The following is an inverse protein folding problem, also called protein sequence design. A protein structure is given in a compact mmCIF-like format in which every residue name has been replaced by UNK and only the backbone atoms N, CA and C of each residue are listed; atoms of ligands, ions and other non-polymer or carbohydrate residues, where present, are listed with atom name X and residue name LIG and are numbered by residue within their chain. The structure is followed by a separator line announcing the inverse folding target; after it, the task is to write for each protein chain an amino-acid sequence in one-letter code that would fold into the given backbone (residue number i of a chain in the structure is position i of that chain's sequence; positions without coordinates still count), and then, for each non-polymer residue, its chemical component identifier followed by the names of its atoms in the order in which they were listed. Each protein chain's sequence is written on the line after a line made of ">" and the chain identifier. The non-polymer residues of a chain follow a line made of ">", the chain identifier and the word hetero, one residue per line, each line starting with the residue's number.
data_IF_306825973010
#
_entry.id   IF_306825973010
#
_cell.length_a   1.000
_cell.length_b   1.000
_cell.length_c   1.000
_cell.angle_alpha   90.00
_cell.angle_beta   90.00
_cell.angle_gamma   90.00
#
_symmetry.space_group_name_H-M   'P 1'
#
loop_
_entity.id
_entity.type
_entity.pdbx_description
1 polymer ?
#
# COMPACT_ATOMS: atom_id res chain seq x y z
N UNK A 1 -7.98 10.71 16.60
CA UNK A 1 -7.38 10.10 17.49
C UNK A 1 -7.27 8.37 17.06
N UNK A 2 -8.24 7.65 16.59
CA UNK A 2 -7.95 6.01 16.47
C UNK A 2 -6.75 6.23 15.09
N UNK A 3 -7.19 6.57 14.32
CA UNK A 3 -6.54 6.54 12.67
C UNK A 3 -5.40 7.07 12.80
N UNK A 4 -5.08 7.77 13.56
CA UNK A 4 -3.49 8.44 14.14
C UNK A 4 -2.92 7.91 14.73
N UNK A 5 -3.22 7.02 15.74
CA UNK A 5 -2.63 6.18 16.29
C UNK A 5 -2.29 4.24 15.41
N UNK A 6 -3.56 4.26 14.81
CA UNK A 6 -3.17 3.09 13.43
C UNK A 6 -2.03 3.01 12.68
N UNK A 7 -2.14 4.14 11.81
CA UNK A 7 -0.97 4.51 11.62
C UNK A 7 0.43 4.73 12.15
N UNK A 8 0.88 4.92 13.10
CA UNK A 8 1.72 5.05 13.53
C UNK A 8 2.56 4.04 13.93
N UNK A 9 1.33 3.06 14.72
CA UNK A 9 1.65 1.33 14.93
C UNK A 9 2.07 0.69 13.85
N UNK A 10 1.36 0.68 12.94
CA UNK A 10 1.03 0.44 11.65
C UNK A 10 2.05 0.68 10.32
N UNK A 11 2.60 2.02 10.68
CA UNK A 11 3.86 1.97 10.22
C UNK A 11 4.78 1.02 9.59
N UNK A 12 5.62 0.69 10.41
CA UNK A 12 6.70 -0.64 9.88
C UNK A 12 6.08 -1.37 9.26
N UNK A 13 4.76 -1.86 9.12
CA UNK A 13 4.35 -2.97 8.55
C UNK A 13 3.92 -2.61 6.91
N UNK A 14 3.06 -1.15 6.75
CA UNK A 14 3.21 -0.33 5.79
C UNK A 14 4.34 -0.88 4.67
N UNK A 15 5.42 -0.25 5.34
CA UNK A 15 6.43 0.14 5.24
C UNK A 15 6.93 -1.40 4.65
N UNK A 16 6.96 -2.19 4.95
CA UNK A 16 7.52 -3.68 4.38
C UNK A 16 6.84 -3.49 3.53
N UNK A 17 5.31 -3.73 3.53
CA UNK A 17 4.32 -4.25 2.53
C UNK A 17 4.60 -3.51 1.05
N UNK A 18 5.00 -2.51 1.31
CA UNK A 18 4.58 -1.33 0.32
C UNK A 18 6.22 -1.82 -0.33
N UNK A 19 7.36 -1.83 0.28
CA UNK A 19 8.61 -2.43 -0.03
C UNK A 19 8.32 -3.59 -1.24
N UNK A 20 8.16 -4.58 -0.45
CA UNK A 20 7.77 -6.16 -0.67
C UNK A 20 6.78 -6.41 -2.04
N UNK A 21 6.23 -5.36 -2.27
CA UNK A 21 5.02 -4.96 -3.51
C UNK A 21 5.59 -4.66 -4.18
N UNK A 22 7.10 -3.91 -4.57
CA UNK A 22 7.95 -3.65 -5.74
C UNK A 22 8.67 -3.89 -6.17
N UNK A 23 8.85 -3.56 -7.55
CA UNK A 23 10.12 -3.66 -8.40
C UNK A 23 11.36 -4.22 -8.06
N UNK A 24 12.24 -3.25 -7.07
CA UNK A 24 13.30 -3.70 -6.69
C UNK A 24 13.31 -4.55 -5.44
N UNK A 25 12.21 -5.57 -5.02
CA UNK A 25 11.88 -5.61 -3.80
C UNK A 25 13.28 -7.49 -3.74
N UNK A 26 13.79 -7.77 -4.99
CA UNK A 26 15.41 -8.41 -4.54
C UNK A 26 16.71 -7.24 -4.81
N UNK A 27 17.49 -7.84 -3.81
CA UNK A 27 18.81 -6.94 -3.48
C UNK A 27 19.30 -7.26 -5.22
N UNK A 28 19.57 -5.87 -5.64
CA UNK A 28 20.68 -5.61 -6.55
C UNK A 28 22.19 -5.35 -5.25
N UNK A 29 22.99 -6.42 -5.20
CA UNK A 29 23.83 -5.99 -4.67
C UNK A 29 24.60 -4.53 -5.50
N UNK A 30 25.04 -3.64 -4.84
CA UNK A 30 26.18 -2.25 -5.56
C UNK A 30 27.08 -2.95 -6.70
N UNK A 31 27.23 -2.33 -7.96
CA UNK A 31 28.49 -3.02 -8.45
C UNK A 31 29.15 -2.48 -8.14
N UNK A 32 30.17 -3.60 -7.77
CA UNK A 32 31.54 -3.79 -7.35
C UNK A 32 32.51 -2.97 -7.96
N UNK A 33 32.56 -1.78 -7.67
CA UNK A 33 33.55 -0.95 -8.18
C UNK A 33 35.03 -2.03 -7.71
N UNK A 34 35.54 -2.52 -8.79
CA UNK A 34 36.60 -3.81 -8.88
C UNK A 34 37.68 -2.29 -8.67
N UNK A 35 38.24 -1.86 -7.35
CA UNK A 35 39.17 -1.07 -6.96
C UNK A 35 40.18 -2.44 -7.56
N UNK A 36 41.12 -1.96 -8.72
CA UNK A 36 41.89 -2.65 -9.35
C UNK A 36 43.54 -2.68 -8.53
N UNK A 37 43.39 -3.37 -7.59
CA UNK A 37 44.76 -3.23 -6.24
C UNK A 37 45.97 -4.33 -6.68
N UNK A 38 46.54 -4.10 -6.05
CA UNK A 38 47.89 -4.19 -6.67
C UNK A 38 48.69 -4.65 -8.31
N UNK A 39 49.81 -4.54 -8.49
CA UNK A 39 50.65 -4.68 -9.73
C UNK A 39 51.60 -4.04 -9.78
N UNK A 40 53.20 -3.64 -9.47
CA UNK A 40 53.85 -3.08 -9.03
C UNK A 40 54.86 -4.38 -10.12
N UNK A 41 55.28 -4.19 -11.41
CA UNK A 41 56.62 -4.23 -11.70
C UNK A 41 57.19 -2.98 -12.15
N UNK A 42 58.16 -2.34 -11.91
CA UNK A 42 59.54 -2.50 -12.11
C UNK A 42 59.92 -2.22 -13.22
N UNK A 43 60.65 -0.90 -13.99
CA UNK A 43 60.87 -0.54 -15.09
C UNK A 43 61.77 -1.55 -15.30
N UNK A 44 62.45 -2.04 -16.80
CA UNK A 44 63.61 -2.06 -17.59
C UNK A 44 63.17 -1.90 -19.00
N UNK A 45 64.51 -1.16 -20.16
CA UNK A 45 64.17 -1.29 -21.16
C UNK A 45 63.70 -0.22 -21.91
N UNK A 46 64.38 0.80 -22.45
CA UNK A 46 64.34 1.29 -23.42
C UNK A 46 65.09 0.58 -24.68
N UNK A 47 64.79 1.00 -25.89
CA UNK A 47 65.65 1.79 -26.74
C UNK A 47 65.66 3.18 -27.66
N UNK A 48 66.28 3.56 -27.50
CA UNK A 48 67.17 4.70 -28.79
C UNK A 48 66.11 5.10 -29.93
N UNK A 49 66.08 6.53 -30.12
CA UNK A 49 65.51 7.42 -31.06
C UNK A 49 65.22 7.88 -32.74
N UNK A 50 64.54 7.37 -33.84
CA UNK A 50 64.22 7.87 -34.68
C UNK A 50 62.78 8.56 -35.19
N UNK A 51 62.76 9.05 -35.90
CA UNK A 51 61.67 10.15 -36.66
C UNK A 51 61.31 11.27 -35.81
N UNK A 52 61.60 12.22 -35.12
CA UNK A 52 61.78 13.16 -34.74
C UNK A 52 61.71 14.02 -36.10
N UNK A 53 60.50 14.66 -36.12
CA UNK A 53 59.91 15.65 -37.21
C UNK A 53 58.67 14.72 -38.30
N UNK A 54 57.63 15.30 -39.07
CA UNK A 54 57.27 16.83 -38.87
C UNK A 54 55.79 17.20 -39.05
N UNK A 55 55.52 18.04 -39.33
CA UNK A 55 54.08 18.66 -39.17
C UNK A 55 52.70 18.45 -38.90
N UNK A 56 51.88 19.31 -37.67
CA UNK A 56 50.81 19.60 -37.89
C UNK A 56 49.91 20.04 -39.00
N UNK A 57 48.88 19.18 -38.93
CA UNK A 57 47.72 20.05 -39.30
C UNK A 57 46.22 19.38 -39.30
N UNK A 58 44.67 19.37 -38.92
CA UNK A 58 43.87 19.03 -38.38
C UNK A 58 43.25 17.93 -39.33
N UNK A 59 42.33 17.63 -38.39
CA UNK A 59 41.18 16.65 -38.80
C UNK A 59 40.44 16.65 -40.38
N UNK A 60 40.02 15.55 -40.51
CA UNK A 60 38.48 15.01 -40.50
C UNK A 60 38.49 13.88 -39.86
N UNK A 61 36.71 13.91 -39.48
CA UNK A 61 35.81 12.71 -39.13
C UNK A 61 36.07 11.75 -40.13
N UNK A 62 36.05 10.81 -39.82
CA UNK A 62 35.87 9.30 -40.88
C UNK A 62 34.61 8.66 -39.88
N UNK A 63 34.08 7.50 -40.99
CA UNK A 63 33.09 6.99 -40.47
C UNK A 63 33.89 5.21 -40.25
N UNK A 64 32.90 4.08 -39.81
CA UNK A 64 32.79 3.15 -40.25
C UNK A 64 33.42 2.03 -39.53
N UNK A 65 32.92 0.94 -39.03
CA UNK A 65 33.10 -0.65 -38.96
C UNK A 65 34.42 -0.98 -38.57
N UNK A 66 34.45 -1.71 -37.34
CA UNK A 66 35.53 -2.58 -36.83
C UNK A 66 34.88 -3.79 -36.44
N UNK A 67 35.15 -4.88 -36.84
CA UNK A 67 34.54 -6.72 -36.77
C UNK A 67 34.76 -6.69 -34.56
N UNK A 68 33.94 -6.93 -33.93
CA UNK A 68 33.99 -8.06 -32.91
C UNK A 68 34.04 -8.81 -32.89
N UNK A 69 35.70 -9.29 -32.87
CA UNK A 69 36.23 -10.56 -32.27
C UNK A 69 35.73 -11.29 -31.72
N UNK A 70 35.18 -11.99 -31.77
CA UNK A 70 34.53 -13.47 -31.36
C UNK A 70 35.40 -14.52 -30.10
N UNK A 71 35.96 -13.97 -28.71
CA UNK A 71 36.42 -14.65 -28.23
C UNK A 71 35.76 -15.67 -27.68
N UNK A 72 35.84 -16.90 -27.66
CA UNK A 72 34.85 -17.77 -26.90
C UNK A 72 35.44 -17.86 -25.29
N UNK A 73 34.85 -17.45 -24.45
CA UNK A 73 35.07 -17.40 -22.73
C UNK A 73 34.08 -18.14 -22.03
N UNK A 74 33.97 -19.16 -22.42
CA UNK A 74 32.79 -20.24 -21.67
C UNK A 74 33.58 -20.42 -20.18
N UNK A 75 33.15 -19.64 -19.04
CA UNK A 75 32.98 -20.08 -17.47
C UNK A 75 31.23 -20.32 -17.24
N UNK A 76 31.20 -21.10 -17.44
CA UNK A 76 29.62 -21.66 -17.04
C UNK A 76 29.35 -21.87 -15.05
N UNK A 77 28.80 -20.46 -14.77
CA UNK A 77 27.97 -20.50 -14.40
C UNK A 77 26.51 -20.48 -13.98
N UNK A 78 26.06 -21.36 -13.43
CA UNK A 78 24.61 -21.02 -13.82
C UNK A 78 23.89 -20.19 -13.37
N UNK A 79 22.85 -19.89 -14.54
CA UNK A 79 22.11 -18.87 -13.89
C UNK A 79 20.98 -19.19 -12.36
N UNK A 80 21.88 -18.37 -11.30
CA UNK A 80 21.46 -18.95 -9.78
C UNK A 80 20.07 -18.36 -9.36
N UNK A 81 19.03 -18.87 -10.20
CA UNK A 81 17.83 -19.11 -10.29
C UNK A 81 16.80 -19.49 -8.98
N UNK A 82 17.36 -18.67 -7.82
CA UNK A 82 16.66 -18.20 -6.69
C UNK A 82 16.52 -17.34 -6.44
N UNK A 83 16.13 -15.85 -6.94
CA UNK A 83 15.39 -14.86 -6.73
C UNK A 83 14.41 -14.90 -5.32
N UNK A 84 14.87 -15.23 -4.61
CA UNK A 84 14.75 -15.53 -2.84
C UNK A 84 14.09 -14.26 -2.58
N UNK A 85 12.50 -14.28 -2.63
CA UNK A 85 11.23 -13.20 -2.48
C UNK A 85 11.69 -13.00 -0.86
N UNK A 86 12.14 -11.83 -0.90
CA UNK A 86 12.68 -11.60 0.43
C UNK A 86 11.61 -11.81 2.15
N UNK A 87 11.82 -12.65 2.44
CA UNK A 87 10.44 -12.43 3.63
C UNK A 87 10.27 -11.44 4.59
N UNK A 88 9.30 -11.23 5.19
CA UNK A 88 8.74 -10.02 5.92
C UNK A 88 10.37 -9.77 7.07
N UNK A 89 10.48 -11.21 7.92
CA UNK A 89 11.72 -10.39 8.67
C UNK A 89 12.56 -10.11 7.63
N UNK A 90 13.46 -10.55 6.53
CA UNK A 90 14.44 -10.17 5.68
C UNK A 90 14.71 -8.54 5.26
N UNK A 91 13.01 -8.29 4.69
CA UNK A 91 13.03 -7.05 4.34
C UNK A 91 13.24 -6.24 5.48
N UNK A 92 12.45 -6.39 6.62
CA UNK A 92 12.74 -5.53 7.62
C UNK A 92 13.59 -5.35 8.49
N UNK A 93 14.73 -6.58 8.69
CA UNK A 93 16.37 -6.25 8.72
C UNK A 93 16.91 -5.62 7.78
N UNK A 94 16.49 -5.78 6.75
CA UNK A 94 17.33 -5.05 5.55
C UNK A 94 17.31 -3.26 5.91
N UNK A 95 15.68 -3.22 5.78
CA UNK A 95 15.66 -1.58 6.53
C UNK A 95 16.23 -0.81 7.33
N UNK A 96 16.08 -1.69 8.78
CA UNK A 96 16.92 -1.26 10.48
C UNK A 96 18.18 -1.38 9.99
N UNK A 97 19.08 -2.00 8.95
CA UNK A 97 20.46 -2.26 8.76
C UNK A 97 21.43 -1.25 7.71
N UNK A 98 19.97 -0.95 6.86
CA UNK A 98 20.38 -0.15 5.43
C UNK A 98 20.22 1.05 5.52
N UNK A 99 18.92 1.21 6.29
CA UNK A 99 18.72 3.03 6.41
C UNK A 99 17.95 3.35 7.56
N UNK A 100 18.55 2.52 8.66
CA UNK A 100 18.16 2.70 10.07
C UNK A 100 16.42 2.59 10.32
N UNK A 101 16.48 2.42 12.05
CA UNK A 101 14.93 2.20 12.53
C UNK A 101 14.01 3.52 12.16
N UNK A 102 14.54 4.40 11.44
CA UNK A 102 13.75 5.77 11.07
C UNK A 102 12.61 5.38 9.65
N UNK A 103 13.93 4.66 8.87
CA UNK A 103 13.01 4.14 7.56
C UNK A 103 11.80 3.68 7.61
N UNK A 104 11.82 2.78 9.09
CA UNK A 104 10.03 2.61 9.12
C UNK A 104 9.27 3.47 8.77
N UNK A 105 9.36 4.37 9.33
CA UNK A 105 8.61 5.63 9.20
C UNK A 105 8.61 6.61 7.88
N UNK A 106 9.33 6.20 7.21
CA UNK A 106 9.07 6.88 5.78
C UNK A 106 7.28 6.94 4.78
N UNK A 107 6.77 8.03 4.60
CA UNK A 107 5.91 8.26 4.30
C UNK A 107 4.58 8.53 4.80
N UNK A 108 5.09 8.50 6.38
CA UNK A 108 4.15 8.63 7.63
C UNK A 108 3.74 10.29 7.51
N UNK A 109 4.81 11.09 7.37
CA UNK A 109 3.97 12.54 7.17
C UNK A 109 2.74 12.86 6.92
N UNK A 110 3.30 12.48 5.26
CA UNK A 110 1.58 12.87 4.32
C UNK A 110 0.79 11.76 4.51
N UNK A 111 0.95 10.71 5.21
CA UNK A 111 -0.07 9.71 5.56
C UNK A 111 -0.92 10.57 6.72
N UNK A 112 -0.58 11.41 7.64
CA UNK A 112 -1.15 11.87 8.97
C UNK A 112 -1.54 13.16 8.39
N UNK A 113 -1.20 14.01 7.46
CA UNK A 113 -2.09 14.70 6.53
C UNK A 113 -2.76 14.93 6.03
N UNK A 114 -2.88 13.46 5.60
CA UNK A 114 -3.59 12.98 4.14
C UNK A 114 -5.10 11.90 4.79
N UNK A 115 -4.98 11.82 5.93
CA UNK A 115 -6.37 10.83 6.78
C UNK A 115 -7.30 11.68 6.92
N UNK A 116 -7.34 12.40 7.43
CA UNK A 116 -8.15 13.57 7.91
C UNK A 116 -9.16 13.96 6.98
N UNK A 117 -8.39 14.90 5.66
CA UNK A 117 -9.11 15.22 4.30
C UNK A 117 -9.59 14.54 3.54
N UNK A 118 -9.19 13.45 3.56
CA UNK A 118 -9.67 11.75 2.60
C UNK A 118 -11.21 11.82 3.34
N UNK A 119 -11.51 11.12 4.70
CA UNK A 119 -12.17 11.41 5.57
C UNK A 119 -13.33 12.11 5.39
N UNK A 120 -13.22 13.17 5.13
CA UNK A 120 -13.58 14.84 4.96
C UNK A 120 -14.32 14.69 4.18
N UNK A 121 -13.58 14.39 2.78
CA UNK A 121 -13.88 14.27 1.61
C UNK A 121 -14.94 12.81 1.20
N UNK A 122 -14.33 12.33 1.83
CA UNK A 122 -15.63 10.78 1.64
C UNK A 122 -17.03 11.45 2.45
N UNK A 123 -16.77 11.61 3.56
CA UNK A 123 -17.90 11.47 4.12
C UNK A 123 -18.98 12.99 3.10
N UNK A 124 -18.64 13.45 2.89
CA UNK A 124 -19.33 14.63 2.46
C UNK A 124 -19.86 14.61 0.50
N UNK A 125 -18.75 13.78 -0.13
CA UNK A 125 -19.19 12.83 -0.97
C UNK A 125 -20.48 12.06 -0.95
N UNK A 126 -19.96 11.20 0.17
CA UNK A 126 -21.29 10.00 0.78
C UNK A 126 -22.20 10.52 0.97
N UNK A 127 -22.20 11.93 1.99
CA UNK A 127 -23.95 12.53 2.03
C UNK A 127 -24.75 13.11 1.34
N UNK A 128 -23.91 13.75 -0.16
CA UNK A 128 -24.55 14.38 -1.32
C UNK A 128 -24.64 13.17 -2.36
N UNK A 129 -24.18 12.22 -2.43
CA UNK A 129 -24.63 11.15 -3.33
C UNK A 129 -25.98 10.36 -2.52
N UNK A 130 -25.77 9.68 -1.57
CA UNK A 130 -27.14 9.38 -0.88
C UNK A 130 -27.77 10.07 -0.84
N UNK A 131 -28.15 11.44 -0.92
CA UNK A 131 -29.66 12.24 -1.09
C UNK A 131 -30.16 12.12 -2.20
N UNK A 132 -28.83 12.29 -3.51
CA UNK A 132 -28.99 11.96 -4.75
C UNK A 132 -29.44 10.78 -5.39
N UNK A 133 -29.40 9.23 -4.71
CA UNK A 133 -29.88 8.43 -4.95
C UNK A 133 -31.32 7.70 -4.17
N UNK A 134 -31.30 8.16 -3.08
CA UNK A 134 -32.72 8.31 -2.63
C UNK A 134 -34.18 8.87 -3.20
N UNK A 135 -33.06 9.80 -3.90
CA UNK A 135 -34.48 10.39 -4.33
C UNK A 135 -35.02 9.52 -6.06
N UNK A 136 -33.87 9.10 -6.32
CA UNK A 136 -33.75 7.78 -7.06
C UNK A 136 -34.20 6.30 -7.33
N UNK A 137 -33.89 5.84 -5.97
CA UNK A 137 -33.99 4.51 -5.97
C UNK A 137 -34.85 4.36 -4.27
N UNK A 138 -35.32 3.54 -4.76
CA UNK A 138 -36.12 3.18 -3.28
C UNK A 138 -34.96 3.35 -2.27
N UNK A 139 -35.62 4.48 -0.94
CA UNK A 139 -34.97 5.03 0.35
C UNK A 139 -34.29 4.14 1.00
N UNK A 140 -32.84 4.08 1.30
CA UNK A 140 -32.28 3.22 2.52
C UNK A 140 -31.98 1.95 2.20
N UNK A 141 -32.13 1.89 0.66
CA UNK A 141 -31.70 -0.12 0.41
C UNK A 141 -30.49 0.07 0.50
N UNK A 142 -29.62 -1.11 0.31
CA UNK A 142 -28.13 -1.66 0.31
C UNK A 142 -28.00 -0.76 -1.14
N UNK A 143 -28.09 -1.48 -1.78
CA UNK A 143 -27.72 -0.45 -3.68
C UNK A 143 -27.61 0.61 -3.47
N UNK A 144 -28.25 1.79 -3.01
CA UNK A 144 -28.32 3.16 -2.55
C UNK A 144 -26.92 3.55 -1.73
N UNK A 145 -26.39 2.59 -0.42
CA UNK A 145 -25.68 2.67 -0.10
C UNK A 145 -24.28 2.02 -0.53
N UNK A 146 -24.20 1.48 -0.86
CA UNK A 146 -23.02 0.70 -2.23
C UNK A 146 -22.74 1.91 -3.43
N UNK A 147 -23.80 2.05 -3.99
CA UNK A 147 -23.53 3.41 -4.86
C UNK A 147 -22.46 4.91 -4.52
N UNK A 148 -23.56 5.17 -3.10
CA UNK A 148 -23.04 6.33 -2.47
C UNK A 148 -21.90 5.86 -2.21
N UNK A 149 -21.62 4.97 -1.47
CA UNK A 149 -19.83 4.53 -1.31
C UNK A 149 -18.98 4.82 -2.23
N UNK A 150 -19.48 4.58 -3.47
CA UNK A 150 -18.67 4.15 -4.61
C UNK A 150 -18.46 4.97 -5.02
N UNK A 151 -19.48 6.17 -5.62
CA UNK A 151 -19.18 7.75 -5.74
C UNK A 151 -18.24 8.69 -5.08
N UNK A 152 -18.39 8.12 -3.29
CA UNK A 152 -17.50 9.06 -2.19
C UNK A 152 -16.36 8.62 -2.40
N UNK A 153 -16.14 7.08 -3.00
CA UNK A 153 -14.71 6.22 -3.04
C UNK A 153 -14.15 7.05 -4.59
N UNK A 154 -14.39 7.39 -5.39
CA UNK A 154 -13.82 7.84 -6.44
C UNK A 154 -13.49 8.97 -6.21
N UNK A 155 -14.52 9.81 -5.64
CA UNK A 155 -14.55 11.59 -5.70
C UNK A 155 -13.08 11.55 -4.65
N UNK A 156 -13.17 11.00 -3.39
CA UNK A 156 -11.93 10.94 -2.69
C UNK A 156 -10.92 10.19 -3.08
N UNK A 157 -10.76 9.63 -3.92
CA UNK A 157 -9.57 8.71 -4.83
C UNK A 157 -9.02 10.24 -5.68
N UNK A 158 -9.54 10.51 -6.09
CA UNK A 158 -9.71 11.43 -6.95
C UNK A 158 -9.06 12.80 -6.83
N UNK A 159 -9.31 13.71 -5.59
CA UNK A 159 -8.68 14.79 -4.94
C UNK A 159 -7.28 14.63 -4.30
N UNK A 160 -7.70 12.85 -3.46
CA UNK A 160 -6.43 12.75 -2.60
C UNK A 160 -5.59 12.01 -3.13
N UNK A 161 -5.36 11.41 -4.70
CA UNK A 161 -4.17 10.96 -5.29
C UNK A 161 -2.87 11.23 -4.86
N UNK A 162 -2.70 12.66 -4.79
CA UNK A 162 -1.45 13.72 -4.77
C UNK A 162 -0.79 13.02 -3.50
N UNK A 163 -1.63 12.75 -2.79
CA UNK A 163 -1.21 12.93 -1.14
C UNK A 163 -0.87 11.00 -0.83
N UNK A 164 -1.68 10.33 -1.79
CA UNK A 164 -1.51 8.78 -1.83
C UNK A 164 -0.12 8.34 -2.90
N UNK A 165 0.06 9.53 -3.78
CA UNK A 165 0.96 8.74 -4.43
C UNK A 165 2.44 9.39 -4.50
N UNK A 166 2.76 10.45 -3.29
CA UNK A 166 4.22 11.18 -2.57
C UNK A 166 3.79 10.35 -1.46
N UNK A 167 3.13 9.45 -0.90
CA UNK A 167 3.24 8.64 0.61
C UNK A 167 4.15 7.44 -0.15
N UNK A 168 3.44 6.60 -1.15
CA UNK A 168 4.06 5.56 -1.57
C UNK A 168 5.17 5.51 -2.31
N UNK A 169 5.25 6.86 -3.06
CA UNK A 169 6.80 7.14 -3.53
C UNK A 169 8.08 7.14 -2.22
N UNK A 170 7.89 8.10 -1.07
CA UNK A 170 8.65 8.08 0.07
C UNK A 170 8.74 6.82 0.35
N UNK A 171 7.95 5.92 0.89
CA UNK A 171 7.59 4.34 0.99
C UNK A 171 8.75 3.56 0.10
N UNK A 172 9.12 4.04 -0.90
CA UNK A 172 9.57 3.18 -1.73
C UNK A 172 11.10 3.64 -2.26
N UNK A 173 11.70 4.93 -1.83
CA UNK A 173 12.63 5.48 -1.86
C UNK A 173 13.58 4.45 -0.71
N UNK A 174 14.91 4.04 -1.45
CA UNK A 174 16.20 3.18 -0.82
C UNK A 174 16.56 4.31 -0.18
N UNK A 175 16.72 5.49 -0.88
CA UNK A 175 18.06 6.25 -0.82
C UNK A 175 18.12 6.29 0.72
N UNK A 176 19.69 6.75 1.51
CA UNK A 176 20.34 6.83 2.61
C UNK A 176 20.02 8.08 3.19
N UNK A 177 20.12 9.07 2.20
CA UNK A 177 19.85 10.66 2.01
C UNK A 177 18.56 10.34 1.89
N UNK A 178 17.91 11.53 2.68
CA UNK A 178 16.47 11.85 3.29
C UNK A 178 15.79 13.18 2.61
N UNK A 179 14.86 11.92 1.33
CA UNK A 179 14.00 12.96 0.55
C UNK A 179 13.19 13.48 1.53
N UNK A 180 12.64 14.64 1.89
CA UNK A 180 11.84 15.48 2.62
C UNK A 180 10.05 15.26 1.44
N UNK A 181 8.68 15.16 1.86
CA UNK A 181 7.79 15.59 0.96
C UNK A 181 7.80 16.27 0.24
N UNK A 182 8.26 17.25 0.46
CA UNK A 182 8.04 18.47 0.06
C UNK A 182 9.05 18.81 -1.31
N UNK A 183 10.58 17.99 -1.33
CA UNK A 183 11.05 18.08 -2.23
C UNK A 183 10.61 16.94 -3.20
N UNK A 184 10.16 15.63 -3.11
CA UNK A 184 9.57 14.63 -3.52
C UNK A 184 8.34 15.57 -4.48
N UNK A 185 7.56 16.07 -3.80
CA UNK A 185 6.65 17.21 -4.57
C UNK A 185 7.40 17.40 -5.98
N UNK A 186 8.47 18.68 -5.45
CA UNK A 186 8.80 19.33 -6.58
C UNK A 186 9.84 18.63 -7.17
N UNK A 187 10.10 17.78 -7.05
CA UNK A 187 10.62 17.07 -8.28
C UNK A 187 9.82 16.03 -8.79
N UNK A 188 8.73 15.85 -8.81
CA UNK A 188 7.74 14.81 -9.35
C UNK A 188 7.02 16.57 -10.12
N UNK A 189 6.93 17.01 -9.59
CA UNK A 189 6.22 18.60 -10.40
C UNK A 189 7.26 18.73 -11.41
N UNK A 190 8.30 18.97 -11.54
CA UNK A 190 9.36 19.55 -12.14
C UNK A 190 9.28 18.69 -13.39
N UNK A 191 9.08 17.29 -13.31
CA UNK A 191 9.30 16.19 -14.14
C UNK A 191 8.21 15.73 -14.87
N UNK A 192 6.72 15.70 -14.07
CA UNK A 192 5.50 15.39 -14.92
C UNK A 192 5.00 16.22 -14.87
N UNK A 193 4.96 17.62 -14.34
CA UNK A 193 3.57 18.33 -13.97
C UNK A 193 2.52 17.77 -12.29
N UNK A 194 1.44 18.33 -13.23
CA UNK A 194 0.26 17.49 -12.30
C UNK A 194 -0.12 16.18 -12.21
N UNK A 195 0.20 15.95 -13.56
CA UNK A 195 -0.38 14.84 -14.32
C UNK A 195 0.59 13.38 -13.43
N UNK A 196 1.57 13.57 -13.09
CA UNK A 196 2.73 12.85 -12.54
C UNK A 196 1.95 12.27 -11.88
N UNK A 197 1.42 13.10 -10.44
CA UNK A 197 0.55 13.03 -9.21
C UNK A 197 -0.76 11.98 -9.31
N UNK A 198 -1.34 11.37 -10.69
CA UNK A 198 -2.16 10.96 -11.21
C UNK A 198 -1.61 9.64 -11.35
N UNK A 199 -0.94 9.59 -11.75
CA UNK A 199 -0.10 7.95 -11.91
C UNK A 199 -0.41 6.64 -11.01
N UNK A 200 -0.92 5.45 -11.66
CA UNK A 200 -1.45 4.52 -10.44
C UNK A 200 -3.30 5.09 -10.51
N UNK A 201 -3.86 6.40 -10.43
CA UNK A 201 -5.20 6.33 -10.14
C UNK A 201 -6.36 5.23 -10.54
N UNK A 202 -6.01 5.11 -11.64
CA UNK A 202 -6.87 3.51 -12.17
C UNK A 202 -6.91 2.15 -11.35
N UNK A 203 -5.69 1.85 -10.87
CA UNK A 203 -5.36 0.87 -9.62
C UNK A 203 -6.13 1.43 -8.22
N UNK A 204 -6.37 2.68 -7.99
CA UNK A 204 -7.03 3.01 -6.70
C UNK A 204 -8.27 3.02 -6.72
N UNK A 205 -9.35 3.22 -7.96
CA UNK A 205 -10.28 2.78 -8.27
C UNK A 205 -11.20 1.67 -8.70
N UNK A 206 -9.53 0.50 -9.23
CA UNK A 206 -10.14 -0.60 -9.18
C UNK A 206 -10.17 -1.33 -7.63
N UNK A 207 -9.43 -0.53 -6.73
CA UNK A 207 -9.80 -1.30 -5.13
C UNK A 207 -10.87 -0.81 -4.43
N UNK A 208 -11.12 0.19 -5.23
CA UNK A 208 -13.05 0.57 -4.87
C UNK A 208 -13.81 -1.03 -4.76
N UNK A 209 -13.95 -1.69 -5.73
CA UNK A 209 -13.93 -3.27 -5.89
C UNK A 209 -13.71 -3.78 -4.18
N UNK A 210 -12.97 -4.09 -3.80
CA UNK A 210 -12.46 -4.37 -2.35
C UNK A 210 -13.52 -4.23 -1.50
N UNK A 211 -14.09 -3.13 -1.60
CA UNK A 211 -14.85 -2.62 -0.32
C UNK A 211 -16.57 -3.15 -0.87
N UNK A 212 -17.12 -3.58 -1.93
CA UNK A 212 -17.91 -3.95 -2.30
C UNK A 212 -18.06 -5.30 -2.24
N UNK A 213 -17.04 -6.21 -2.78
CA UNK A 213 -16.48 -7.54 -2.60
C UNK A 213 -16.52 -8.20 -1.21
N UNK A 214 -15.71 -7.08 -0.50
CA UNK A 214 -16.21 -7.51 1.19
C UNK A 214 -17.54 -7.06 1.80
N UNK A 215 -18.19 -6.44 1.43
CA UNK A 215 -19.45 -6.10 2.19
C UNK A 215 -20.78 -7.31 1.37
N UNK A 216 -20.79 -7.90 -0.04
CA UNK A 216 -21.00 -9.61 -0.45
C UNK A 216 -20.86 -10.09 0.15
N UNK A 217 -19.42 -10.46 0.69
CA UNK A 217 -19.22 -11.42 1.33
C UNK A 217 -19.72 -11.36 2.99
N UNK A 218 -19.46 -10.45 3.29
CA UNK A 218 -19.42 -10.09 5.09
C UNK A 218 -21.45 -10.35 4.89
N UNK A 219 -22.42 -9.97 4.35
CA UNK A 219 -23.65 -9.82 4.29
C UNK A 219 -23.82 -11.19 3.90
N UNK A 220 -23.16 -12.39 2.96
CA UNK A 220 -23.53 -13.49 3.09
C UNK A 220 -22.89 -14.15 4.53
N UNK A 221 -22.12 -14.22 4.95
CA UNK A 221 -21.42 -14.81 6.36
C UNK A 221 -22.67 -14.06 7.79
N UNK A 222 -23.19 -12.86 7.43
CA UNK A 222 -24.15 -12.92 8.74
C UNK A 222 -25.17 -13.28 8.37
N UNK A 223 -25.68 -13.34 7.44
CA UNK A 223 -27.04 -14.60 7.37
C UNK A 223 -26.45 -15.55 7.41
N UNK A 224 -26.05 -16.77 7.31
CA UNK A 224 -24.95 -17.87 7.40
C UNK A 224 -24.99 -17.94 9.16
N UNK A 225 -24.73 -16.76 9.52
CA UNK A 225 -24.65 -16.60 11.37
C UNK A 225 -26.00 -16.74 11.88
N UNK A 226 -26.83 -15.92 10.97
CA UNK A 226 -28.31 -15.66 11.68
C UNK A 226 -28.91 -16.92 11.61
N UNK A 227 -28.89 -17.36 10.35
CA UNK A 227 -29.61 -18.64 10.20
C UNK A 227 -29.30 -19.88 11.28
N UNK A 228 -28.40 -20.09 11.47
CA UNK A 228 -27.50 -21.16 12.79
C UNK A 228 -27.97 -20.41 13.55
N UNK A 229 -28.11 -19.31 14.76
CA UNK A 229 -28.68 -18.43 15.70
C UNK A 229 -30.11 -18.86 16.05
N UNK A 230 -30.92 -18.93 14.83
CA UNK A 230 -32.16 -19.18 14.90
C UNK A 230 -32.51 -20.62 15.45
N UNK A 231 -31.57 -21.41 15.10
CA UNK A 231 -31.60 -23.05 15.50
C UNK A 231 -31.21 -23.53 17.26
N UNK A 232 -30.83 -22.08 17.79
CA UNK A 232 -30.01 -22.56 18.80
C UNK A 232 -30.30 -21.39 20.33
N UNK A 233 -31.78 -21.10 19.86
CA UNK A 233 -31.79 -19.89 21.39
C UNK A 233 -32.69 -19.76 22.19
N UNK A 234 -31.96 -20.61 23.55
CA UNK A 234 -32.41 -20.55 24.79
C UNK A 234 -30.89 -20.16 25.55
N UNK A 235 -30.58 -19.35 26.63
CA UNK A 235 -31.28 -17.84 27.05
C UNK A 235 -29.81 -17.37 27.22
N UNK A 236 -30.20 -16.10 28.35
CA UNK A 236 -28.77 -15.19 28.76
C UNK A 236 -28.30 -14.04 28.06
N UNK A 237 -28.08 -13.19 28.85
CA UNK A 237 -27.60 -12.11 28.12
C UNK A 237 -26.09 -11.64 28.13
N UNK A 238 -25.19 -12.84 27.85
CA UNK A 238 -23.50 -12.91 28.04
C UNK A 238 -23.82 -12.82 25.75
N UNK A 239 -24.60 -12.92 25.83
CA UNK A 239 -24.87 -12.43 23.92
C UNK A 239 -23.87 -11.42 23.25
N UNK A 240 -24.29 -9.84 24.24
CA UNK A 240 -23.66 -8.84 23.24
C UNK A 240 -22.23 -9.02 23.26
N UNK A 241 -20.88 -9.33 23.90
CA UNK A 241 -19.99 -9.46 23.27
C UNK A 241 -19.29 -10.66 22.73
N UNK A 242 -19.92 -11.84 22.98
CA UNK A 242 -19.83 -13.02 22.38
C UNK A 242 -20.35 -12.48 20.59
N UNK A 243 -21.75 -11.98 20.45
CA UNK A 243 -21.98 -11.58 19.08
C UNK A 243 -20.99 -10.71 18.51
N UNK A 244 -20.86 -9.58 19.46
CA UNK A 244 -19.80 -8.51 19.24
C UNK A 244 -18.69 -9.05 18.25
N UNK A 245 -17.76 -10.34 18.76
CA UNK A 245 -16.28 -10.89 18.99
C UNK A 245 -16.83 -11.77 17.33
N UNK A 246 -18.23 -12.37 17.16
CA UNK A 246 -18.88 -12.56 16.09
C UNK A 246 -18.86 -12.30 15.09
N UNK A 247 -19.32 -10.88 14.91
CA UNK A 247 -19.17 -9.87 13.95
C UNK A 247 -18.27 -9.48 13.57
N UNK A 248 -17.20 -9.49 14.56
CA UNK A 248 -16.05 -9.09 14.22
C UNK A 248 -15.23 -10.12 13.49
N UNK A 249 -15.23 -11.06 13.53
CA UNK A 249 -14.63 -12.47 12.94
C UNK A 249 -15.33 -12.41 11.78
N UNK A 250 -16.48 -12.21 11.80
CA UNK A 250 -17.13 -12.41 10.28
C UNK A 250 -16.45 -11.36 9.08
N UNK A 251 -16.43 -9.94 9.96
CA UNK A 251 -15.80 -9.08 9.39
C UNK A 251 -14.32 -8.95 8.87
N UNK A 252 -13.60 -9.63 9.46
CA UNK A 252 -11.90 -9.74 10.01
C UNK A 252 -12.04 -11.58 8.65
N UNK A 253 -12.82 -11.69 8.60
CA UNK A 253 -12.61 -13.20 7.57
C UNK A 253 -13.10 -12.79 6.14
N UNK A 254 -14.48 -12.48 5.70
CA UNK A 254 -14.82 -11.62 4.60
C UNK A 254 -13.90 -10.64 4.09
N UNK A 255 -13.21 -9.62 4.94
CA UNK A 255 -12.07 -8.56 4.52
C UNK A 255 -10.90 -9.25 4.44
N UNK A 256 -10.45 -10.40 4.43
CA UNK A 256 -9.50 -11.26 4.40
C UNK A 256 -9.58 -11.79 2.84
N UNK A 257 -10.85 -12.48 2.34
CA UNK A 257 -10.90 -12.70 1.73
C UNK A 257 -11.03 -11.70 0.05
N UNK A 258 -12.29 -10.85 0.90
CA UNK A 258 -11.99 -9.55 -0.15
C UNK A 258 -11.05 -9.21 -0.73
N UNK A 259 -9.84 -8.86 0.47
CA UNK A 259 -8.46 -8.56 -0.12
C UNK A 259 -7.89 -9.56 -0.90
N UNK A 260 -7.99 -10.87 -0.62
CA UNK A 260 -7.15 -11.62 -1.48
C UNK A 260 -7.63 -11.71 -3.01
N UNK A 261 -8.92 -11.62 -3.18
CA UNK A 261 -9.53 -11.69 -4.35
C UNK A 261 -8.95 -10.22 -5.42
N UNK A 262 -8.79 -9.28 -4.10
CA UNK A 262 -8.64 -7.67 -4.64
C UNK A 262 -7.38 -7.49 -5.26
N UNK A 263 -6.54 -8.31 -3.92
CA UNK A 263 -4.99 -8.41 -4.23
C UNK A 263 -4.04 -7.87 -5.89
N UNK A 264 -3.94 -8.16 -6.76
CA UNK A 264 -3.76 -7.72 -7.53
C UNK A 264 -3.69 -6.27 -7.83
N UNK A 265 -4.39 -6.03 -7.78
CA UNK A 265 -4.65 -4.04 -7.75
C UNK A 265 -3.70 -3.78 -6.83
N UNK A 266 -3.49 -3.77 -5.63
CA UNK A 266 -2.95 -3.33 -4.82
C UNK A 266 -1.04 -3.29 -5.37
N UNK A 267 -0.34 -4.53 -5.84
CA UNK A 267 0.38 -4.85 -6.67
C UNK A 267 0.60 -3.70 -7.51
N UNK A 268 -0.43 -3.30 -8.96
CA UNK A 268 -0.31 -2.62 -9.63
C UNK A 268 -0.42 -1.26 -9.42
N UNK A 269 -1.28 -1.39 -8.16
CA UNK A 269 -1.18 0.30 -7.82
C UNK A 269 0.79 0.67 -7.14
N UNK A 270 0.80 -0.28 -6.31
CA UNK A 270 2.50 0.01 -6.18
C UNK A 270 3.41 0.34 -7.23
N UNK A 271 3.19 -0.70 -7.68
CA UNK A 271 4.13 -0.79 -9.05
C UNK A 271 4.27 0.42 -10.56
N UNK A 272 2.77 0.49 -10.40
CA UNK A 272 2.41 2.01 -10.65
C UNK A 272 3.31 3.35 -10.49
N UNK A 273 3.53 3.37 -9.11
CA UNK A 273 3.73 4.43 -8.17
C UNK A 273 5.47 4.18 -8.00
N UNK A 274 5.92 3.88 -8.53
CA UNK A 274 7.56 3.46 -8.65
C UNK A 274 8.41 4.65 -9.33
N UNK A 275 9.54 4.78 -9.17
CA UNK A 275 9.74 5.70 -9.97
C UNK A 275 10.59 4.90 -11.07
N UNK A 276 10.67 5.57 -12.51
CA UNK A 276 10.40 4.94 -13.76
C UNK A 276 9.31 4.70 -15.09
N UNK A 277 9.73 3.98 -16.00
CA UNK A 277 8.97 4.57 -17.23
C UNK A 277 8.21 2.54 -17.23
N UNK A 278 8.68 1.44 -16.97
CA UNK A 278 8.26 0.21 -16.90
C UNK A 278 7.48 0.12 -16.85
N UNK A 279 6.08 0.52 -15.78
CA UNK A 279 4.94 0.26 -15.62
C UNK A 279 4.29 1.63 -16.07
N UNK A 280 3.22 1.73 -16.99
CA UNK A 280 2.78 3.13 -17.52
C UNK A 280 0.80 2.79 -17.20
N UNK A 281 0.35 1.73 -17.75
CA UNK A 281 -0.83 1.88 -17.80
C UNK A 281 -1.19 0.52 -16.52
N UNK A 282 -2.42 0.46 -16.10
CA UNK A 282 -3.18 -0.76 -15.17
C UNK A 282 -2.53 -2.24 -15.66
N UNK A 283 -3.15 -2.70 -16.66
CA UNK A 283 -3.49 -3.60 -17.87
C UNK A 283 -2.35 -4.03 -17.75
N UNK A 284 -1.15 -2.93 -18.92
CA UNK A 284 0.48 -3.55 -19.03
C UNK A 284 0.76 -3.61 -17.42
N UNK A 285 0.53 -3.05 -16.20
CA UNK A 285 1.67 -3.59 -15.59
C UNK A 285 1.39 -4.86 -14.86
N UNK A 286 -0.11 -5.33 -14.44
CA UNK A 286 -0.64 -6.59 -14.54
C UNK A 286 -0.16 -7.61 -15.53
N UNK A 287 -0.34 -7.21 -16.69
CA UNK A 287 0.13 -8.27 -17.46
C UNK A 287 1.95 -8.64 -17.68
N UNK A 288 2.90 -7.79 -17.69
CA UNK A 288 4.00 -7.26 -17.14
C UNK A 288 4.24 -8.13 -15.94
N UNK A 289 3.68 -7.79 -15.00
CA UNK A 289 4.38 -8.79 -13.25
C UNK A 289 3.83 -10.09 -14.07
N UNK A 290 2.81 -10.40 -14.34
CA UNK A 290 2.38 -11.73 -14.99
C UNK A 290 3.60 -12.40 -15.77
N UNK A 291 4.16 -11.93 -16.44
CA UNK A 291 5.12 -12.30 -17.69
C UNK A 291 6.34 -12.75 -16.95
N UNK A 292 6.65 -12.06 -15.95
CA UNK A 292 7.86 -11.47 -15.12
C UNK A 292 8.30 -12.23 -14.22
N UNK A 293 7.39 -12.16 -12.91
CA UNK A 293 6.86 -12.50 -12.18
C UNK A 293 6.08 -13.73 -12.05
N UNK A 294 5.13 -14.23 -12.49
CA UNK A 294 3.93 -15.31 -11.95
C UNK A 294 3.24 -15.05 -11.38
N UNK A 295 2.47 -15.77 -10.91
CA UNK A 295 1.17 -15.64 -9.67
C UNK A 295 2.13 -15.35 -8.28
N UNK A 296 3.07 -15.37 -8.14
CA UNK A 296 4.49 -15.16 -7.11
C UNK A 296 4.05 -13.32 -6.79
N UNK A 297 4.45 -13.02 -8.19
CA UNK A 297 4.45 -11.68 -8.53
C UNK A 297 3.25 -10.82 -7.89
N UNK A 298 1.94 -11.21 -8.75
CA UNK A 298 0.79 -10.67 -7.96
C UNK A 298 0.25 -10.81 -7.19
N UNK A 299 1.09 -11.84 -6.06
CA UNK A 299 0.78 -11.61 -4.54
C UNK A 299 2.00 -11.30 -3.11
N UNK A 300 2.74 -10.66 -4.08
CA UNK A 300 3.69 -10.04 -3.48
C UNK A 300 3.63 -9.24 -1.99
N UNK A 301 4.02 -9.37 -1.08
CA UNK A 301 3.39 -8.37 0.54
C UNK A 301 2.23 -8.88 0.66
N UNK A 302 1.64 -9.94 0.38
CA UNK A 302 0.03 -10.29 0.94
C UNK A 302 0.27 -10.78 2.38
N UNK A 303 1.37 -11.69 2.95
CA UNK A 303 1.22 -12.14 4.00
C UNK A 303 1.34 -11.18 5.11
N UNK A 304 2.39 -9.79 4.74
CA UNK A 304 2.50 -8.34 5.14
C UNK A 304 0.98 -7.67 5.37
N UNK A 305 0.17 -8.01 4.49
CA UNK A 305 -1.15 -7.63 4.20
C UNK A 305 -2.01 -7.88 5.42
N UNK A 306 -2.13 -9.31 5.66
CA UNK A 306 -2.63 -10.16 6.67
C UNK A 306 -2.02 -9.41 8.01
N UNK A 307 -0.76 -9.86 7.76
CA UNK A 307 -0.33 -9.68 9.43
C UNK A 307 -0.45 -8.03 10.01
N UNK A 308 -1.05 -7.01 9.27
CA UNK A 308 -1.11 -5.84 9.68
C UNK A 308 -2.78 -5.49 10.03
N UNK A 309 -3.65 -6.45 9.71
CA UNK A 309 -4.62 -6.72 9.84
C UNK A 309 -4.79 -6.71 11.55
N UNK A 310 -4.33 -7.49 11.97
CA UNK A 310 -4.24 -8.01 13.75
C UNK A 310 -4.08 -6.74 14.51
N UNK A 311 -2.83 -5.67 13.97
CA UNK A 311 -2.87 -4.79 15.07
C UNK A 311 -3.94 -3.62 14.83
N UNK A 312 -4.61 -3.56 13.49
CA UNK A 312 -5.45 -2.59 13.04
C UNK A 312 -6.81 -2.62 13.69
N UNK A 313 -7.22 -4.34 14.25
CA UNK A 313 -8.20 -4.79 14.69
C UNK A 313 -8.12 -4.90 16.11
N UNK A 314 -7.05 -4.99 16.60
CA UNK A 314 -6.62 -4.22 18.27
C UNK A 314 -6.46 -2.77 18.29
N UNK A 315 -6.31 -1.92 17.67
CA UNK A 315 -6.81 -0.46 17.88
C UNK A 315 -8.21 -0.35 17.64
N UNK A 316 -9.02 -0.76 16.89
CA UNK A 316 -10.52 -0.13 16.87
C UNK A 316 -11.08 -0.90 18.10
N UNK A 317 -10.55 -1.95 18.83
CA UNK A 317 -11.55 -2.26 19.75
C UNK A 317 -10.54 -1.33 20.67
N UNK A 318 -9.57 -1.40 20.94
CA UNK A 318 -9.38 -0.29 22.63
C UNK A 318 -9.45 1.21 22.36
N UNK A 319 -9.81 1.60 20.62
CA UNK A 319 -10.41 2.81 20.82
C UNK A 319 -11.66 2.50 20.99
N UNK A 320 -12.86 1.38 20.79
CA UNK A 320 -14.06 1.66 21.08
C UNK A 320 -14.16 1.47 22.31
N UNK A 321 -13.55 0.40 23.15
CA UNK A 321 -13.47 0.51 24.81
C UNK A 321 -13.14 1.94 25.35
N UNK A 322 -12.18 2.56 25.04
CA UNK A 322 -11.62 3.67 25.39
C UNK A 322 -12.75 4.96 25.35
N UNK A 323 -13.28 5.17 24.26
CA UNK A 323 -14.40 6.38 23.92
C UNK A 323 -16.03 5.75 24.95
N UNK A 324 -16.31 4.43 25.30
CA UNK A 324 -16.91 4.01 25.86
C UNK A 324 -17.44 4.19 26.96
N UNK A 325 -15.75 4.01 27.52
CA UNK A 325 -15.14 3.77 28.85
C UNK A 325 -15.30 5.91 28.84
N UNK A 326 -14.88 6.56 28.38
CA UNK A 326 -15.18 7.88 28.46
C UNK A 326 -16.43 8.78 28.73
N UNK A 327 -17.34 8.26 27.17
CA UNK A 327 -18.39 8.32 27.50
C UNK A 327 -19.50 8.16 28.63
N UNK A 328 -19.09 6.83 29.13
CA UNK A 328 -19.60 6.27 30.07
C UNK A 328 -19.58 7.11 31.57
N UNK A 329 -18.17 7.40 31.54
CA UNK A 329 -17.47 8.35 33.35
C UNK A 329 -18.28 9.90 33.01
N UNK A 330 -18.60 10.15 31.64
CA UNK A 330 -18.34 11.72 31.69
C UNK A 330 -20.23 11.61 31.50
N UNK A 331 -20.70 10.96 31.15
CA UNK A 331 -22.28 10.88 30.80
C UNK A 331 -23.30 10.41 31.77
N UNK A 332 -22.81 9.17 32.62
CA UNK A 332 -23.42 8.63 33.25
C UNK A 332 -23.10 8.88 34.93
N UNK A 333 -22.79 10.19 35.37
CA UNK A 333 -23.17 11.03 36.77
C UNK A 333 -24.51 10.84 37.13
N UNK A 334 -25.53 11.39 36.37
CA UNK A 334 -27.05 11.58 36.49
C UNK A 334 -27.85 10.69 36.29
N UNK A 335 -28.22 9.65 35.07
CA UNK A 335 -28.68 9.11 35.15
C UNK A 335 -29.04 7.28 35.70
N UNK A 336 -29.33 7.05 37.05
CA UNK A 336 -29.31 6.02 37.73
C UNK A 336 -30.72 5.91 37.98
N UNK A 337 -31.56 6.76 38.09
CA UNK A 337 -33.02 6.91 38.07
C UNK A 337 -33.60 6.67 36.60
N UNK A 338 -34.68 5.80 36.95
CA UNK A 338 -35.25 5.36 35.08
C UNK A 338 -34.77 4.93 34.09
N UNK A 339 -35.27 3.82 33.69
CA UNK A 339 -35.42 2.65 32.57
C UNK A 339 -33.83 2.59 31.47
N UNK A 340 -33.30 1.70 32.08
CA UNK A 340 -31.95 0.84 31.06
C UNK A 340 -32.68 -0.15 30.31
N UNK A 341 -32.65 -0.15 28.84
CA UNK A 341 -33.00 -1.40 28.00
C UNK A 341 -32.73 -0.59 26.39
N UNK A 342 -33.50 -0.05 26.11
CA UNK A 342 -33.77 0.44 24.38
C UNK A 342 -32.46 1.16 23.59
N UNK A 343 -32.14 2.35 24.67
CA UNK A 343 -31.35 3.75 23.86
C UNK A 343 -30.07 3.09 23.81
N UNK A 344 -29.50 2.00 24.10
CA UNK A 344 -28.49 1.58 23.77
C UNK A 344 -27.81 0.53 22.64
N UNK A 345 -29.50 -0.23 22.01
CA UNK A 345 -29.57 -0.77 20.96
C UNK A 345 -29.38 -0.24 19.55
N UNK A 346 -30.08 1.07 19.93
CA UNK A 346 -30.27 2.08 18.63
C UNK A 346 -29.10 2.45 18.44
N UNK A 347 -28.04 3.53 18.86
CA UNK A 347 -27.08 3.82 18.78
C UNK A 347 -26.29 3.05 18.32
N UNK A 348 -26.12 1.79 18.80
CA UNK A 348 -25.21 0.75 18.57
C UNK A 348 -25.47 0.16 16.83
N UNK A 349 -26.98 0.08 16.16
CA UNK A 349 -26.99 -0.24 15.23
C UNK A 349 -27.05 1.45 14.34
N UNK A 350 -26.66 2.52 14.79
CA UNK A 350 -26.51 3.62 14.12
C UNK A 350 -24.85 3.85 13.95
N UNK A 351 -24.31 2.72 14.80
CA UNK A 351 -22.50 3.28 14.75
C UNK A 351 -22.30 1.70 14.18
N UNK A 352 -23.20 0.71 13.84
CA UNK A 352 -22.76 -0.46 13.16
C UNK A 352 -22.81 0.13 11.64
N UNK A 353 -24.14 0.67 11.53
CA UNK A 353 -24.82 1.53 9.96
C UNK A 353 -23.39 2.19 9.17
N UNK A 354 -22.96 3.31 10.08
CA UNK A 354 -22.11 4.13 9.96
C UNK A 354 -20.32 3.48 10.32
N UNK A 355 -20.09 2.38 10.75
CA UNK A 355 -18.68 1.76 10.15
C UNK A 355 -18.52 1.18 8.84
N UNK A 356 -20.12 0.12 8.70
CA UNK A 356 -20.20 -0.54 6.93
C UNK A 356 -20.18 0.27 6.07
N UNK A 357 -19.86 1.63 6.16
CA UNK A 357 -19.50 2.65 5.10
C UNK A 357 -17.92 3.32 5.08
N UNK A 358 -17.47 2.78 6.36
CA UNK A 358 -16.26 3.49 6.82
C UNK A 358 -14.52 3.02 6.66
#
# INVERSE_FOLDING_TARGET
>A
VAGTAGAIVTCPLEVVKTRLQSSSSGFHPPPISKEFTSGHPTCKGSPTPEQRRRLCTGYPRYSSHFVALSHFGVSTSPPDSSRNALGIYQCLRYIIKNEGARGLFKGLGPNLIGVAPSRAIYFCAYSKSKVAFNAILPPDTPIVHVFSASCAGFTACTLTNPIWFIKTRLQLDHRSQKVTAIECTRRIYRQSGILGFYKGIVASYIGISETVIHFVIYEAVKAWLATHRSRASQTDDRKTFRDFIEFMAAGSFSKTIASTIAYPHEVARTRLREEGTKYRTFWQTLNTVWTEEGTKGLYRGLGTQLIRQIPNTAIIMATYEAVVYILTRHFRPVTVATSNTDVTSEFYNEAKAKRELA
#
